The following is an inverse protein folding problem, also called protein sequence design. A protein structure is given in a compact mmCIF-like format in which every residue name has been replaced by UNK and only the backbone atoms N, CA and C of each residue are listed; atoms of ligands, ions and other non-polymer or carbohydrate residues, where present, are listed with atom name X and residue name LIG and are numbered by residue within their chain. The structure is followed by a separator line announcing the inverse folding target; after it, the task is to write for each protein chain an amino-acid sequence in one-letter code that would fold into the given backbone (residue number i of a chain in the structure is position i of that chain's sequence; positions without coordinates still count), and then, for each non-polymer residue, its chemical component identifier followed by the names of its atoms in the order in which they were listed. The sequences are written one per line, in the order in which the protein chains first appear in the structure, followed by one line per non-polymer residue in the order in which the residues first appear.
data_IF_018743160113
#
_entry.id   IF_018743160113
#
_cell.length_a   1.000
_cell.length_b   1.000
_cell.length_c   1.000
_cell.angle_alpha   90.00
_cell.angle_beta   90.00
_cell.angle_gamma   90.00
#
_symmetry.space_group_name_H-M   'P 1'
#
loop_
_entity.id
_entity.type
_entity.pdbx_description
1 polymer ?
#
# COMPACT_ATOMS: atom_id res chain seq x y z
N UNK A 1 -57.88 -39.32 13.76
CA UNK A 1 -56.20 -39.49 14.55
C UNK A 1 -56.12 -37.79 13.87
N UNK A 2 -56.16 -36.72 14.78
CA UNK A 2 -55.59 -34.92 14.75
C UNK A 2 -54.47 -34.76 14.37
N UNK A 3 -54.08 -34.45 13.16
CA UNK A 3 -52.64 -34.35 12.50
C UNK A 3 -52.26 -32.73 13.38
N UNK A 4 -51.57 -32.54 14.11
CA UNK A 4 -51.09 -31.11 14.65
C UNK A 4 -49.71 -30.95 13.86
N UNK A 5 -50.14 -29.91 13.15
CA UNK A 5 -48.95 -29.60 11.98
C UNK A 5 -48.35 -28.59 13.21
N UNK A 6 -47.22 -28.84 13.56
CA UNK A 6 -46.28 -27.77 14.50
C UNK A 6 -45.29 -27.12 13.39
N UNK A 7 -45.99 -25.69 13.22
CA UNK A 7 -45.24 -24.94 12.33
C UNK A 7 -43.74 -24.43 12.76
N UNK A 8 -42.71 -24.66 12.55
CA UNK A 8 -41.09 -24.39 12.74
C UNK A 8 -41.41 -22.95 12.29
N UNK A 9 -41.11 -22.09 13.30
CA UNK A 9 -40.68 -20.94 12.86
C UNK A 9 -39.18 -20.18 12.72
N UNK A 10 -38.87 -20.46 11.70
CA UNK A 10 -37.14 -20.19 11.19
C UNK A 10 -36.83 -18.55 11.25
N UNK A 11 -36.17 -18.46 12.78
CA UNK A 11 -35.87 -17.00 13.07
C UNK A 11 -34.44 -16.86 12.07
N UNK A 12 -33.93 -15.87 10.94
CA UNK A 12 -33.38 -15.50 9.91
C UNK A 12 -32.13 -14.75 11.19
N UNK A 13 -31.48 -15.00 10.98
CA UNK A 13 -30.20 -14.08 11.79
C UNK A 13 -30.05 -13.11 10.46
N UNK A 14 -30.12 -12.37 10.32
CA UNK A 14 -29.34 -11.23 9.68
C UNK A 14 -28.56 -10.62 10.75
N UNK A 15 -27.29 -11.29 10.05
CA UNK A 15 -25.58 -10.34 10.40
C UNK A 15 -25.69 -9.31 9.92
N UNK A 16 -26.12 -8.36 10.32
CA UNK A 16 -25.44 -6.86 10.47
C UNK A 16 -23.92 -6.28 10.04
N UNK A 17 -23.60 -6.87 8.63
CA UNK A 17 -22.13 -6.30 8.41
C UNK A 17 -21.79 -4.70 8.47
N UNK A 18 -21.59 -4.51 10.04
CA UNK A 18 -20.70 -3.61 10.24
C UNK A 18 -19.72 -3.20 9.61
N UNK A 19 -19.39 -2.53 8.27
CA UNK A 19 -18.46 -1.64 7.56
C UNK A 19 -17.20 -1.56 8.76
N UNK A 20 -16.11 -2.28 8.60
CA UNK A 20 -14.65 -1.77 9.59
C UNK A 20 -14.57 -0.70 8.47
N UNK A 21 -14.15 0.49 9.54
CA UNK A 21 -13.42 1.02 9.17
C UNK A 21 -12.18 1.01 9.04
N UNK A 22 -11.67 0.52 8.01
CA UNK A 22 -9.74 0.25 7.78
C UNK A 22 -9.34 1.76 8.17
N UNK A 23 -8.61 2.08 9.25
CA UNK A 23 -7.83 2.91 9.81
C UNK A 23 -6.78 2.62 9.00
N UNK A 24 -6.20 3.49 7.94
CA UNK A 24 -4.81 3.83 7.39
C UNK A 24 -3.88 3.31 8.63
N UNK A 25 -3.11 2.37 7.82
CA UNK A 25 -1.70 2.29 9.31
C UNK A 25 -1.12 3.39 9.22
N UNK A 26 -0.60 3.91 11.10
CA UNK A 26 -0.10 5.07 10.76
C UNK A 26 1.46 4.44 10.42
N UNK A 27 2.00 5.35 9.82
CA UNK A 27 3.59 4.98 9.07
C UNK A 27 4.41 5.61 9.77
N UNK A 28 5.42 5.84 10.49
CA UNK A 28 6.45 6.58 11.28
C UNK A 28 7.82 6.02 10.96
N UNK A 29 9.08 6.72 10.89
CA UNK A 29 10.29 6.72 11.25
C UNK A 29 10.59 5.75 12.22
N UNK A 30 11.43 4.34 11.74
CA UNK A 30 12.15 3.99 12.79
C UNK A 30 12.86 4.74 13.20
N UNK A 31 13.98 5.01 12.77
CA UNK A 31 15.23 5.96 12.81
C UNK A 31 15.04 7.21 12.76
N UNK A 32 16.22 8.17 12.79
CA UNK A 32 16.19 9.34 12.45
C UNK A 32 16.85 9.63 11.21
N UNK A 33 17.27 8.54 10.69
CA UNK A 33 17.97 8.78 9.13
C UNK A 33 17.38 9.20 8.15
N UNK A 34 17.70 9.52 7.03
CA UNK A 34 17.20 10.01 5.80
C UNK A 34 16.50 8.99 5.20
N UNK A 35 17.11 7.69 5.16
CA UNK A 35 16.07 6.50 4.48
C UNK A 35 14.55 6.31 5.14
N UNK A 36 14.78 5.99 6.44
CA UNK A 36 13.87 5.79 7.25
C UNK A 36 12.69 7.31 6.71
N UNK A 37 13.16 8.43 7.20
CA UNK A 37 11.74 9.63 6.71
C UNK A 37 11.98 9.48 5.14
N UNK A 38 12.29 9.41 4.12
CA UNK A 38 12.45 9.34 2.54
C UNK A 38 11.16 8.21 2.74
N UNK A 39 11.47 7.06 3.53
CA UNK A 39 10.28 5.84 3.14
C UNK A 39 9.14 6.16 3.68
N UNK A 40 8.94 6.92 4.66
CA UNK A 40 7.62 7.50 5.42
C UNK A 40 7.23 8.35 4.51
N UNK A 41 7.86 9.62 3.67
CA UNK A 41 7.22 10.23 3.09
C UNK A 41 6.90 9.57 1.43
N UNK A 42 7.44 8.82 1.05
CA UNK A 42 7.54 7.69 0.14
C UNK A 42 6.13 7.47 0.19
N UNK A 43 5.35 6.77 1.33
CA UNK A 43 3.94 6.26 1.88
C UNK A 43 3.12 7.15 2.40
N UNK A 44 3.43 7.88 2.60
CA UNK A 44 2.47 9.14 2.67
C UNK A 44 1.94 9.46 1.31
N UNK A 45 2.51 9.19 0.50
CA UNK A 45 1.99 9.62 -0.80
C UNK A 45 2.14 10.94 -1.77
N UNK A 46 2.79 11.88 -0.66
CA UNK A 46 2.98 13.21 -1.24
C UNK A 46 4.68 13.20 -2.18
N UNK A 47 4.03 13.35 -2.97
CA UNK A 47 5.09 13.59 -4.35
C UNK A 47 6.01 14.98 -3.70
N UNK A 48 5.25 15.82 -3.60
CA UNK A 48 5.98 17.20 -3.41
C UNK A 48 6.31 17.97 -2.03
N UNK A 49 6.29 16.84 -1.17
CA UNK A 49 7.41 16.60 -0.13
C UNK A 49 8.62 15.81 -0.05
N UNK A 50 8.53 14.61 -1.11
CA UNK A 50 9.08 14.04 -1.20
C UNK A 50 9.99 14.41 -2.40
N UNK A 51 9.71 14.93 -3.35
CA UNK A 51 10.85 15.96 -4.31
C UNK A 51 11.69 16.80 -3.43
N UNK A 52 10.77 17.99 -2.41
CA UNK A 52 11.84 18.96 -2.19
C UNK A 52 12.66 18.15 -1.07
N UNK A 53 12.51 17.23 -0.12
CA UNK A 53 13.42 16.47 0.78
C UNK A 53 14.46 15.73 -0.15
N UNK A 54 14.52 15.35 -1.29
CA UNK A 54 15.19 15.03 -2.51
C UNK A 54 16.43 15.85 -2.97
N UNK A 55 15.59 16.80 -3.51
CA UNK A 55 16.65 18.26 -3.43
C UNK A 55 17.10 18.49 -2.42
N UNK A 56 16.82 18.10 -1.32
CA UNK A 56 17.99 19.02 -0.16
C UNK A 56 18.26 18.05 0.60
N UNK A 57 18.27 16.41 -0.06
CA UNK A 57 19.41 15.64 0.03
C UNK A 57 20.24 15.26 -0.32
N UNK A 58 21.24 14.29 0.15
CA UNK A 58 22.91 14.06 -0.57
C UNK A 58 22.14 12.87 -1.83
N UNK A 59 20.89 12.22 -1.34
CA UNK A 59 20.37 11.29 -2.48
C UNK A 59 19.99 11.65 -3.54
N UNK A 60 20.21 10.75 -4.46
CA UNK A 60 19.67 11.19 -5.73
C UNK A 60 17.92 10.01 -5.89
N UNK A 61 17.17 10.87 -6.75
CA UNK A 61 15.91 10.08 -6.97
C UNK A 61 16.23 8.65 -7.90
N UNK A 62 17.34 8.69 -8.45
CA UNK A 62 17.78 7.52 -8.99
C UNK A 62 18.17 5.96 -7.73
N UNK A 63 19.12 6.90 -7.04
CA UNK A 63 19.42 5.62 -5.75
C UNK A 63 17.86 5.29 -4.97
N UNK A 64 16.99 6.05 -4.92
CA UNK A 64 15.60 6.04 -3.78
C UNK A 64 14.89 4.90 -5.25
N UNK A 65 15.00 5.22 -6.00
CA UNK A 65 14.54 4.09 -7.18
C UNK A 65 14.96 2.83 -7.43
N UNK A 66 16.14 2.90 -7.38
CA UNK A 66 16.77 1.42 -7.87
C UNK A 66 17.61 0.57 -6.63
N UNK A 67 17.87 1.71 -5.56
CA UNK A 67 18.80 0.63 -4.25
C UNK A 67 18.32 1.00 -3.38
N UNK A 68 17.80 2.11 -2.82
CA UNK A 68 17.27 2.19 -1.24
C UNK A 68 16.00 1.16 -0.74
N UNK A 69 15.74 0.83 0.37
CA UNK A 69 14.81 -0.44 0.47
C UNK A 69 14.49 0.42 1.96
N UNK A 70 13.59 0.33 2.04
CA UNK A 70 12.43 0.56 3.00
C UNK A 70 11.85 -0.71 3.83
N UNK A 71 12.34 -1.33 5.07
CA UNK A 71 12.36 -2.63 5.85
C UNK A 71 12.46 -3.88 4.71
N UNK A 72 13.68 -3.56 3.80
CA UNK A 72 14.60 -4.74 3.13
C UNK A 72 13.74 -5.02 2.16
N UNK A 73 12.57 -4.28 1.32
CA UNK A 73 11.59 -4.17 0.40
C UNK A 73 12.26 -2.42 -0.63
N UNK A 74 11.87 -2.77 -1.81
CA UNK A 74 12.15 -1.81 -2.71
C UNK A 74 11.04 -0.41 -2.60
N UNK A 75 11.49 0.65 -2.95
CA UNK A 75 11.17 1.81 -2.27
C UNK A 75 9.15 1.47 -3.13
N UNK A 76 9.37 0.74 -4.40
CA UNK A 76 7.73 0.43 -5.02
C UNK A 76 7.13 -0.69 -4.65
N UNK A 77 7.45 -1.36 -3.96
CA UNK A 77 6.85 -2.55 -3.35
C UNK A 77 6.26 -1.81 -2.31
N UNK A 78 7.46 -1.33 -1.53
CA UNK A 78 6.85 -0.55 0.00
C UNK A 78 5.84 0.28 -0.25
N UNK A 79 5.52 1.20 -0.99
CA UNK A 79 4.69 2.02 -1.38
C UNK A 79 3.70 1.40 -1.92
N UNK A 80 3.38 0.34 -2.74
CA UNK A 80 2.72 -0.65 -3.56
C UNK A 80 1.63 -1.03 -1.94
N UNK A 81 2.54 -1.43 -0.85
CA UNK A 81 1.88 -2.42 0.19
C UNK A 81 1.33 -1.75 1.47
N UNK A 82 2.13 -0.22 1.17
CA UNK A 82 1.48 0.99 2.81
C UNK A 82 1.23 2.26 2.22
N UNK A 83 1.21 3.00 0.69
CA UNK A 83 1.10 3.96 0.57
C UNK A 83 -0.05 4.23 0.10
N UNK A 84 -0.11 5.88 0.17
CA UNK A 84 -1.67 6.29 0.24
C UNK A 84 -1.72 6.52 -1.21
N UNK A 85 -0.70 7.02 -2.12
CA UNK A 85 -0.89 7.25 -3.11
C UNK A 85 0.42 6.65 -4.37
N UNK A 86 0.51 5.75 -4.31
CA UNK A 86 1.62 4.62 -4.86
C UNK A 86 1.55 4.65 -6.02
N UNK A 87 0.74 5.25 -7.13
CA UNK A 87 0.83 5.54 -8.33
C UNK A 87 1.44 6.62 -8.66
N UNK A 88 1.47 7.58 -7.74
CA UNK A 88 2.05 9.28 -8.15
C UNK A 88 3.51 9.07 -7.93
N UNK A 89 3.47 8.03 -6.38
CA UNK A 89 4.85 8.34 -6.01
C UNK A 89 6.23 7.32 -6.77
N UNK A 90 5.85 6.11 -7.52
CA UNK A 90 6.15 5.68 -9.03
C UNK A 90 6.62 5.90 -9.82
N UNK A 91 5.12 6.97 -10.51
CA UNK A 91 5.73 8.15 -11.76
C UNK A 91 6.76 8.80 -11.59
N UNK A 92 6.83 9.74 -10.22
CA UNK A 92 7.60 10.40 -9.64
C UNK A 92 8.91 9.86 -9.77
N UNK A 93 9.05 8.82 -9.02
CA UNK A 93 10.11 7.97 -8.97
C UNK A 93 10.84 7.29 -10.48
N UNK A 94 9.86 7.43 -11.07
CA UNK A 94 10.04 6.95 -12.26
C UNK A 94 10.27 5.06 -12.28
N UNK A 95 9.51 4.06 -11.24
CA UNK A 95 9.96 2.79 -11.07
C UNK A 95 8.31 2.42 -10.69
N UNK A 96 7.43 2.12 -12.31
CA UNK A 96 6.13 2.23 -12.25
C UNK A 96 6.49 0.37 -12.60
N UNK A 97 5.85 -0.23 -11.65
CA UNK A 97 5.71 -1.61 -11.79
C UNK A 97 5.21 -2.27 -13.05
N UNK A 98 6.33 -2.40 -14.02
CA UNK A 98 6.62 -2.93 -15.15
C UNK A 98 5.05 -4.05 -15.06
N UNK A 99 3.86 -3.81 -15.53
CA UNK A 99 2.79 -5.12 -15.32
C UNK A 99 3.66 -5.93 -16.79
N UNK A 100 4.43 -6.68 -16.57
CA UNK A 100 4.64 -7.63 -17.42
C UNK A 100 3.90 -8.66 -17.29
N UNK A 101 2.73 -7.63 -18.51
CA UNK A 101 1.52 -8.45 -19.69
C UNK A 101 2.84 -9.55 -19.64
N UNK A 102 1.89 -11.24 -19.23
CA UNK A 102 2.78 -11.69 -19.21
C UNK A 102 3.54 -12.23 -20.85
N UNK A 103 4.86 -11.91 -20.71
CA UNK A 103 5.97 -12.32 -22.25
C UNK A 103 5.13 -13.67 -22.34
N UNK A 104 3.93 -14.44 -22.88
CA UNK A 104 4.39 -15.73 -22.98
C UNK A 104 5.19 -15.94 -24.34
N UNK A 105 6.64 -16.69 -23.80
CA UNK A 105 7.65 -16.92 -24.47
C UNK A 105 6.87 -18.08 -25.08
N UNK A 106 6.36 -18.10 -26.52
CA UNK A 106 6.27 -19.63 -27.10
C UNK A 106 7.57 -20.01 -27.97
N UNK A 107 7.62 -21.19 -27.75
CA UNK A 107 9.10 -22.05 -28.05
C UNK A 107 8.70 -22.24 -29.39
#
# INVERSE_FOLDING_TARGET
MKTLVKTIAIVGFTTLFAGAAMASPKIEAADNSLTSELCVLAAKGNKIKLHNHLKNSVVSKQYVANEMKCNGESVADFVDAYGQNSAAIKDYLNVNTQNIASVSYTK
#
